data_IF_839123332558
#
_entry.id   IF_839123332558
#
_cell.length_a   1.000
_cell.length_b   1.000
_cell.length_c   1.000
_cell.angle_alpha   90.00
_cell.angle_beta   90.00
_cell.angle_gamma   90.00
#
_symmetry.space_group_name_H-M   'P 1'
#
loop_
_entity.id
_entity.type
_entity.pdbx_description
1 polymer ?
#
# COMPACT_ATOMS: atom_id res chain seq x y z
N UNK A 1 2.78 -11.52 -67.08
CA UNK A 1 3.88 -10.81 -66.26
C UNK A 1 3.99 -9.86 -65.82
N UNK A 2 4.28 -9.38 -64.56
CA UNK A 2 5.16 -10.27 -63.07
C UNK A 2 4.54 -8.81 -61.97
N UNK A 3 4.03 -10.13 -60.41
CA UNK A 3 4.13 -10.20 -59.69
C UNK A 3 3.58 -8.70 -58.50
N UNK A 4 2.78 -8.51 -58.35
CA UNK A 4 2.34 -7.92 -56.52
C UNK A 4 3.90 -8.30 -55.49
N UNK A 5 4.12 -7.16 -55.51
CA UNK A 5 5.09 -7.00 -54.33
C UNK A 5 4.49 -7.25 -52.98
N UNK A 6 4.26 -8.01 -52.20
CA UNK A 6 3.66 -8.16 -50.96
C UNK A 6 5.32 -7.75 -50.02
N UNK A 7 5.53 -6.65 -49.57
CA UNK A 7 6.04 -6.13 -48.62
C UNK A 7 5.25 -6.77 -47.24
N UNK A 8 6.31 -8.00 -46.53
CA UNK A 8 5.98 -8.20 -45.55
C UNK A 8 6.89 -7.56 -44.44
N UNK A 9 6.33 -7.68 -42.77
CA UNK A 9 6.23 -7.21 -41.99
C UNK A 9 7.87 -7.49 -41.25
N UNK A 10 8.84 -6.30 -39.94
CA UNK A 10 8.23 -6.98 -38.94
C UNK A 10 7.81 -5.81 -38.08
N UNK A 11 6.91 -5.98 -37.27
CA UNK A 11 6.20 -5.25 -36.23
C UNK A 11 7.06 -5.99 -35.08
N UNK A 12 7.86 -5.24 -34.68
CA UNK A 12 8.61 -5.47 -32.99
C UNK A 12 7.60 -5.77 -31.94
N UNK A 13 6.89 -6.89 -31.95
CA UNK A 13 6.38 -7.25 -30.25
C UNK A 13 7.17 -7.30 -29.44
N UNK A 14 7.31 -6.17 -28.68
CA UNK A 14 8.00 -6.24 -27.11
C UNK A 14 6.82 -6.77 -26.69
N UNK A 15 6.94 -8.02 -26.20
CA UNK A 15 5.98 -8.70 -25.59
C UNK A 15 6.85 -8.25 -23.96
N UNK A 16 6.15 -7.17 -22.98
CA UNK A 16 6.90 -6.63 -21.76
C UNK A 16 6.46 -7.94 -21.05
N UNK A 17 7.20 -8.36 -20.60
CA UNK A 17 7.32 -9.16 -19.57
C UNK A 17 7.16 -8.47 -18.30
N UNK A 18 5.84 -8.76 -18.07
CA UNK A 18 5.41 -8.50 -16.72
C UNK A 18 5.89 -9.42 -16.00
N UNK A 19 7.34 -9.28 -15.20
CA UNK A 19 7.09 -10.12 -14.40
C UNK A 19 6.44 -9.69 -12.85
N UNK A 20 5.66 -10.62 -12.26
CA UNK A 20 4.75 -10.64 -11.51
C UNK A 20 5.94 -9.47 -10.38
N UNK A 21 5.09 -8.05 -10.18
CA UNK A 21 5.58 -7.25 -9.00
C UNK A 21 5.24 -8.55 -7.49
N UNK A 22 6.25 -8.84 -6.97
CA UNK A 22 5.96 -9.59 -6.03
C UNK A 22 5.47 -9.12 -5.31
N UNK A 23 4.11 -8.60 -4.35
CA UNK A 23 3.92 -7.84 -3.60
C UNK A 23 4.49 -8.12 -2.47
N UNK A 24 4.79 -7.00 -1.63
CA UNK A 24 5.52 -7.49 -0.07
C UNK A 24 4.61 -8.10 0.48
N UNK A 25 5.10 -9.14 1.39
CA UNK A 25 4.32 -10.44 2.18
C UNK A 25 4.76 -9.31 4.05
N UNK A 26 4.26 -9.16 4.66
CA UNK A 26 3.97 -8.43 6.18
C UNK A 26 4.27 -9.11 6.65
N UNK A 27 5.40 -9.08 7.39
CA UNK A 27 6.32 -9.88 8.69
C UNK A 27 4.84 -9.63 10.11
N UNK A 28 4.89 -10.22 10.87
CA UNK A 28 3.85 -10.34 12.24
C UNK A 28 4.68 -8.84 12.96
N UNK A 29 5.84 -8.52 13.01
CA UNK A 29 6.03 -6.90 13.18
C UNK A 29 5.57 -5.79 12.21
N UNK A 30 5.70 -6.03 11.21
CA UNK A 30 5.18 -4.64 10.66
C UNK A 30 3.24 -4.47 10.70
N UNK A 31 3.13 -5.94 10.56
CA UNK A 31 1.72 -5.90 11.31
C UNK A 31 0.86 -5.31 12.55
N UNK A 32 2.07 -5.22 13.47
CA UNK A 32 2.09 -5.22 14.65
C UNK A 32 2.24 -3.46 15.04
N UNK A 33 2.93 -3.31 14.05
CA UNK A 33 3.71 -1.40 13.92
C UNK A 33 2.21 -0.81 13.01
N UNK A 34 1.93 -1.25 12.17
CA UNK A 34 0.49 -0.98 11.32
C UNK A 34 -0.49 -0.84 12.20
N UNK A 35 -0.57 -1.94 13.46
CA UNK A 35 -1.96 -1.40 14.18
C UNK A 35 -1.47 -0.05 15.16
N UNK A 36 -0.23 -0.35 15.56
CA UNK A 36 0.44 0.88 16.81
C UNK A 36 -0.02 1.96 15.75
N UNK A 37 0.70 2.61 14.71
CA UNK A 37 0.00 3.62 14.02
C UNK A 37 -1.19 3.91 13.78
N UNK A 38 -1.73 2.75 13.39
CA UNK A 38 -3.11 3.27 13.43
C UNK A 38 -4.05 3.88 14.58
N UNK A 39 -3.01 3.23 15.79
CA UNK A 39 -3.90 3.56 17.41
C UNK A 39 -3.63 4.73 17.37
N UNK A 40 -2.47 5.37 16.87
CA UNK A 40 -1.50 6.65 17.27
C UNK A 40 -2.54 7.85 16.22
N UNK A 41 -3.05 7.13 15.32
CA UNK A 41 -4.08 8.08 14.25
C UNK A 41 -5.10 7.86 15.00
N UNK A 42 -5.86 7.50 15.32
CA UNK A 42 -7.31 7.75 16.72
C UNK A 42 -6.76 8.30 17.17
N UNK A 43 -5.67 8.43 18.28
CA UNK A 43 -5.15 9.18 19.65
C UNK A 43 -5.05 10.37 19.20
N UNK A 44 -4.68 10.79 17.30
CA UNK A 44 -4.39 12.23 17.04
C UNK A 44 -5.94 12.75 16.71
N UNK A 45 -6.59 12.18 15.79
CA UNK A 45 -8.27 12.64 15.67
C UNK A 45 -8.96 12.99 17.13
N UNK A 46 -8.42 12.36 18.45
CA UNK A 46 -9.36 12.39 19.33
C UNK A 46 -8.93 13.82 20.14
N UNK A 47 -7.58 13.87 20.03
CA UNK A 47 -6.96 15.21 20.28
C UNK A 47 -7.33 16.57 19.69
N UNK A 48 -8.36 16.47 18.14
CA UNK A 48 -8.85 17.57 17.42
C UNK A 48 -7.62 17.71 16.25
N UNK A 49 -7.08 16.42 15.92
CA UNK A 49 -6.56 16.25 14.50
C UNK A 49 -7.62 16.38 13.75
N UNK A 50 -7.70 16.81 12.26
CA UNK A 50 -8.74 16.76 11.31
C UNK A 50 -8.51 15.71 10.23
N UNK A 51 -9.57 15.34 9.53
CA UNK A 51 -9.33 14.14 8.55
C UNK A 51 -8.12 14.27 7.59
N UNK A 52 -8.53 15.53 6.78
CA UNK A 52 -7.71 16.59 5.96
C UNK A 52 -6.23 16.70 6.16
N UNK A 53 -6.45 16.93 7.07
CA UNK A 53 -4.96 17.41 8.05
C UNK A 53 -3.67 16.31 8.15
N UNK A 54 -4.59 15.23 8.41
CA UNK A 54 -3.84 13.66 9.24
C UNK A 54 -3.71 12.74 7.56
N UNK A 55 -4.71 13.20 6.90
CA UNK A 55 -4.32 12.62 5.36
C UNK A 55 -3.58 13.40 4.51
N UNK A 56 -3.43 14.48 4.12
CA UNK A 56 -2.77 15.14 3.13
C UNK A 56 -0.70 14.93 4.12
N UNK A 57 -1.05 14.97 5.28
CA UNK A 57 0.37 14.64 6.00
C UNK A 57 0.94 13.52 5.40
N UNK A 58 -0.07 12.38 5.85
CA UNK A 58 0.54 10.95 5.66
C UNK A 58 0.87 10.58 4.22
N UNK A 59 -0.34 11.11 2.91
CA UNK A 59 0.02 10.85 1.65
C UNK A 59 1.62 12.28 1.22
N UNK A 60 1.67 12.50 1.96
CA UNK A 60 3.05 13.45 1.62
C UNK A 60 4.46 12.69 2.22
N UNK A 61 4.20 12.45 3.56
CA UNK A 61 5.05 10.92 3.73
C UNK A 61 5.30 9.88 3.51
N UNK A 62 4.63 9.41 2.87
CA UNK A 62 4.30 8.33 1.34
C UNK A 62 5.05 8.46 0.26
N UNK A 63 5.03 9.91 0.12
CA UNK A 63 5.84 10.17 -1.17
C UNK A 63 6.81 10.37 -0.77
N UNK A 64 7.46 11.02 0.10
CA UNK A 64 8.72 10.97 0.63
C UNK A 64 9.65 10.16 0.83
N UNK A 65 9.53 9.10 1.19
CA UNK A 65 9.94 7.75 1.51
C UNK A 65 9.78 6.95 0.31
N UNK A 66 9.22 6.87 -0.98
CA UNK A 66 9.36 6.30 -1.98
C UNK A 66 10.87 6.26 -2.53
N UNK A 67 11.35 7.55 -2.48
CA UNK A 67 13.03 7.57 -3.02
C UNK A 67 13.97 6.71 -2.09
N UNK A 68 13.30 6.03 -1.21
CA UNK A 68 14.50 5.04 -0.13
C UNK A 68 13.72 3.50 -1.10
N UNK A 69 15.19 2.60 -0.89
CA UNK A 69 15.25 1.08 -1.26
C UNK A 69 13.61 0.65 -0.52
N UNK A 70 12.89 -0.16 -0.37
CA UNK A 70 11.84 -0.87 0.43
C UNK A 70 12.27 -1.10 1.46
N UNK A 71 13.50 -2.09 1.81
CA UNK A 71 13.80 -2.10 3.09
C UNK A 71 14.59 -1.50 4.02
N UNK A 72 14.59 0.25 3.66
CA UNK A 72 14.19 1.06 4.11
C UNK A 72 13.43 1.93 4.62
N UNK A 73 12.46 1.39 3.83
CA UNK A 73 10.84 2.15 4.22
C UNK A 73 10.89 1.41 5.33
N UNK A 74 9.50 2.12 6.11
CA UNK A 74 8.72 1.43 7.37
C UNK A 74 7.52 0.77 6.28
N UNK A 75 6.56 -0.11 6.75
CA UNK A 75 5.64 -0.64 6.57
C UNK A 75 5.21 -0.56 4.91
N UNK A 76 5.03 0.50 4.49
CA UNK A 76 4.96 0.75 3.33
C UNK A 76 6.10 0.33 2.21
N UNK A 77 6.38 -0.51 1.97
CA UNK A 77 7.25 -1.40 0.84
C UNK A 77 6.71 -0.70 -0.52
N UNK A 78 5.22 -1.05 -0.93
CA UNK A 78 4.86 -1.13 -2.13
C UNK A 78 3.49 -0.83 -1.98
N UNK A 79 2.70 -0.40 -3.41
CA UNK A 79 1.75 0.07 -3.76
C UNK A 79 0.97 -0.51 -2.77
N UNK A 80 0.64 -1.71 -2.23
CA UNK A 80 -0.30 -2.43 -2.10
C UNK A 80 -0.60 -2.50 -0.14
N UNK A 81 0.83 -2.21 0.46
CA UNK A 81 0.81 -1.82 1.80
C UNK A 81 0.99 -0.36 1.67
N UNK A 82 0.95 0.85 1.07
CA UNK A 82 0.46 1.67 0.86
C UNK A 82 -0.79 2.16 1.27
N UNK A 83 -1.37 1.49 -0.04
CA UNK A 83 -3.13 1.61 -0.19
C UNK A 83 -4.07 1.17 1.46
N UNK A 84 -3.07 -0.15 1.45
CA UNK A 84 -3.73 -0.65 2.66
C UNK A 84 -3.45 0.44 3.88
N UNK A 85 -2.50 0.93 4.22
CA UNK A 85 -2.69 1.61 5.35
C UNK A 85 -3.12 3.27 5.08
N UNK A 86 -3.17 3.79 3.79
CA UNK A 86 -4.34 5.00 3.36
C UNK A 86 -5.51 4.61 3.91
N UNK A 87 -5.96 3.14 3.67
CA UNK A 87 -7.71 2.87 3.52
C UNK A 87 -7.70 2.79 5.77
N UNK A 88 -6.71 2.41 6.22
CA UNK A 88 -6.94 1.94 7.54
C UNK A 88 -7.32 3.65 8.24
N UNK A 89 -5.87 4.50 8.01
CA UNK A 89 -6.15 5.83 8.15
C UNK A 89 -7.28 6.64 8.02
N UNK A 90 -7.86 6.59 6.53
CA UNK A 90 -9.30 6.80 6.43
C UNK A 90 -10.36 6.41 7.32
N UNK A 91 -10.50 4.85 7.65
CA UNK A 91 -11.59 4.17 8.41
C UNK A 91 -11.56 4.66 9.83
N UNK A 92 -10.35 5.55 10.49
CA UNK A 92 -10.09 6.54 11.70
C UNK A 92 -10.83 7.45 11.85
N UNK A 93 -11.49 8.44 10.55
CA UNK A 93 -12.14 9.39 10.73
C UNK A 93 -13.04 9.28 10.32
N UNK A 94 -13.73 8.29 9.16
CA UNK A 94 -14.76 7.87 8.55
C UNK A 94 -15.75 7.25 9.52
N UNK A 95 -15.16 6.15 10.20
CA UNK A 95 -15.94 5.91 11.36
C UNK A 95 -14.92 5.52 12.42
N UNK A 96 -15.41 6.96 13.16
CA UNK A 96 -15.13 6.92 14.75
C UNK A 96 -15.40 5.44 15.63
N UNK A 97 -14.11 5.20 16.35
CA UNK A 97 -13.95 4.34 17.12
C UNK A 97 -12.67 4.44 18.18
N UNK A 98 -12.79 3.58 19.20
CA UNK A 98 -11.85 3.71 19.98
C UNK A 98 -10.44 3.28 19.84
N UNK A 99 -8.85 3.78 19.96
CA UNK A 99 -8.08 3.69 19.50
C UNK A 99 -7.30 1.91 19.62
N UNK A 100 -7.94 1.21 20.28
CA UNK A 100 -7.81 -0.27 20.51
C UNK A 100 -8.52 -0.91 19.49
N UNK A 101 -9.43 -0.63 19.15
CA UNK A 101 -10.32 -0.86 18.06
C UNK A 101 -9.91 -1.24 16.97
N UNK A 102 -9.36 0.29 16.31
CA UNK A 102 -8.57 0.23 14.80
C UNK A 102 -7.03 0.01 15.18
N UNK A 103 -6.74 -0.25 16.08
CA UNK A 103 -5.35 -1.20 16.19
C UNK A 103 -5.79 -2.82 16.21
N UNK A 104 -6.61 -3.60 16.64
CA UNK A 104 -6.81 -4.47 16.53
C UNK A 104 -7.22 -5.09 15.28
N UNK A 105 -8.45 -4.22 14.55
CA UNK A 105 -8.99 -4.60 13.28
C UNK A 105 -7.48 -4.13 12.35
N UNK A 106 -6.33 -3.24 12.07
CA UNK A 106 -5.91 -3.51 11.07
C UNK A 106 -4.66 -4.34 11.27
N UNK A 107 -4.33 -4.52 12.69
CA UNK A 107 -3.32 -6.17 12.61
C UNK A 107 -4.35 -7.15 12.23
N UNK A 108 -5.47 -7.72 12.77
CA UNK A 108 -5.86 -8.67 12.45
C UNK A 108 -6.16 -8.51 10.40
N UNK A 109 -6.16 -7.08 10.19
CA UNK A 109 -6.33 -7.38 8.45
C UNK A 109 -4.83 -7.70 7.75
N UNK A 110 -3.89 -7.18 8.43
CA UNK A 110 -2.95 -7.47 8.06
C UNK A 110 -2.58 -9.15 7.91
N UNK A 111 -2.18 -9.34 9.05
CA UNK A 111 -1.80 -10.68 9.85
C UNK A 111 -3.06 -11.69 8.59
N UNK A 112 -4.19 -11.28 8.09
CA UNK A 112 -4.76 -11.82 7.08
C UNK A 112 -3.76 -11.95 5.95
N UNK A 113 -3.62 -11.09 5.38
CA UNK A 113 -3.24 -10.67 4.20
C UNK A 113 -1.64 -11.69 4.31
N UNK A 114 -0.81 -12.20 5.16
CA UNK A 114 0.16 -13.00 5.27
C UNK A 114 0.04 -13.94 4.67
N UNK A 115 -0.77 -14.94 4.47
CA UNK A 115 -1.30 -15.76 4.48
C UNK A 115 -2.35 -15.73 3.05
N UNK A 116 -2.73 -15.06 2.35
CA UNK A 116 -2.88 -14.38 0.98
C UNK A 116 -2.23 -14.32 -0.23
N UNK A 117 -0.72 -13.99 -0.21
CA UNK A 117 0.28 -13.55 -0.89
C UNK A 117 1.20 -15.03 -1.63
N UNK A 118 0.19 -16.11 -0.97
CA UNK A 118 1.00 -17.33 -0.71
C UNK A 118 0.25 -17.95 -2.16
N UNK A 119 -0.15 -17.41 -3.19
CA UNK A 119 -0.68 -17.98 -4.67
C UNK A 119 0.13 -17.55 -5.60
#
# INVERSE_FOLDING_TARGET
>A
MSRLRRAALPGLLLAALALPAQAHRPTVQECREAGEFIRNAALSRDNGLSREAFMDRLLGDLMAIRGHPPAMRWFAQDAESEAFLVAAAGQVFDRPRRASEHEAETLRACLARMGAGAT
#
